data_IF_665869429923
#
_entry.id   IF_665869429923
#
_cell.length_a   1.000
_cell.length_b   1.000
_cell.length_c   1.000
_cell.angle_alpha   90.00
_cell.angle_beta   90.00
_cell.angle_gamma   90.00
#
_symmetry.space_group_name_H-M   'P 1'
#
loop_
_entity.id
_entity.type
_entity.pdbx_description
1 polymer ?
#
# COMPACT_ATOMS: atom_id res chain seq x y z
N UNK A 1 -35.52 -32.36 8.47
CA UNK A 1 -34.42 -32.60 9.26
C UNK A 1 -33.20 -31.91 8.58
N UNK A 2 -32.93 -31.67 7.17
CA UNK A 2 -31.79 -30.90 6.07
C UNK A 2 -32.01 -29.73 6.59
N UNK A 3 -33.67 -29.02 6.20
CA UNK A 3 -33.36 -27.63 6.12
C UNK A 3 -33.05 -27.07 7.68
N UNK A 4 -33.43 -27.92 8.80
CA UNK A 4 -32.79 -27.04 10.20
C UNK A 4 -31.19 -27.57 10.28
N UNK A 5 -30.98 -28.54 10.01
CA UNK A 5 -29.23 -28.55 10.00
C UNK A 5 -28.65 -27.40 9.31
N UNK A 6 -28.86 -27.26 7.83
CA UNK A 6 -28.36 -25.83 7.09
C UNK A 6 -28.50 -24.45 7.64
N UNK A 7 -30.15 -24.45 8.52
CA UNK A 7 -30.08 -23.26 9.34
C UNK A 7 -29.18 -22.94 10.69
N UNK A 8 -29.01 -24.54 11.50
CA UNK A 8 -27.78 -24.40 12.39
C UNK A 8 -26.32 -23.88 11.83
N UNK A 9 -25.98 -24.65 10.81
CA UNK A 9 -24.94 -24.35 10.30
C UNK A 9 -24.41 -22.68 9.82
N UNK A 10 -25.46 -22.06 9.41
CA UNK A 10 -25.52 -20.93 8.75
C UNK A 10 -25.17 -19.68 10.10
N UNK A 11 -26.28 -19.91 11.15
CA UNK A 11 -26.26 -19.51 12.45
C UNK A 11 -24.74 -19.51 13.33
N UNK A 12 -24.52 -20.58 13.64
CA UNK A 12 -22.68 -21.29 14.00
C UNK A 12 -21.63 -20.52 13.29
N UNK A 13 -21.96 -20.25 11.94
CA UNK A 13 -20.84 -19.50 10.96
C UNK A 13 -20.91 -18.12 11.00
N UNK A 14 -22.49 -17.56 11.06
CA UNK A 14 -22.16 -16.09 11.28
C UNK A 14 -22.00 -15.54 12.66
N UNK A 15 -22.23 -16.39 13.82
CA UNK A 15 -21.48 -16.16 15.05
C UNK A 15 -20.09 -16.26 15.61
N UNK A 16 -19.19 -17.75 14.89
CA UNK A 16 -18.06 -17.25 14.46
C UNK A 16 -17.51 -16.44 13.75
N UNK A 17 -17.98 -16.06 12.57
CA UNK A 17 -17.46 -15.02 11.71
C UNK A 17 -17.59 -13.46 12.39
N UNK A 18 -18.65 -13.12 13.39
CA UNK A 18 -18.77 -12.08 14.22
C UNK A 18 -18.22 -12.00 15.61
N UNK A 19 -17.47 -13.19 16.14
CA UNK A 19 -17.17 -13.48 17.31
C UNK A 19 -15.39 -12.95 16.47
N UNK A 20 -14.89 -13.42 15.48
CA UNK A 20 -13.49 -13.39 14.57
C UNK A 20 -13.33 -11.77 14.49
N UNK A 21 -14.48 -11.40 13.78
CA UNK A 21 -14.92 -9.61 13.29
C UNK A 21 -14.31 -9.23 14.72
N UNK A 22 -14.91 -9.22 16.06
CA UNK A 22 -14.70 -8.83 17.05
C UNK A 22 -13.97 -9.05 17.28
N UNK A 23 -13.17 -9.94 17.62
CA UNK A 23 -11.72 -10.58 18.42
C UNK A 23 -10.36 -9.21 17.19
N UNK A 24 -10.47 -9.50 16.19
CA UNK A 24 -9.94 -8.46 14.88
C UNK A 24 -9.91 -7.05 15.90
N UNK A 25 -10.81 -6.11 15.82
CA UNK A 25 -11.12 -5.42 15.94
C UNK A 25 -11.28 -4.66 17.31
N UNK A 26 -11.20 -5.49 18.38
CA UNK A 26 -11.65 -5.08 19.97
C UNK A 26 -9.79 -5.46 20.14
N UNK A 27 -9.25 -6.06 19.63
CA UNK A 27 -8.25 -6.83 20.60
C UNK A 27 -7.33 -5.66 20.55
N UNK A 28 -6.51 -5.59 22.14
CA UNK A 28 -5.96 -3.60 22.31
C UNK A 28 -4.68 -3.90 21.36
N UNK A 29 -4.31 -2.69 20.95
CA UNK A 29 -3.30 -2.97 20.04
C UNK A 29 -1.98 -1.49 20.89
N UNK A 30 -1.23 -1.26 20.71
CA UNK A 30 -0.32 -0.40 21.06
C UNK A 30 -0.14 0.70 20.12
N UNK A 31 -0.19 1.65 20.81
CA UNK A 31 -0.54 3.34 19.53
C UNK A 31 1.12 3.15 19.43
N UNK A 32 1.49 2.61 18.07
CA UNK A 32 2.11 3.07 17.74
C UNK A 32 2.75 4.72 16.72
N UNK A 33 4.06 4.83 16.97
CA UNK A 33 4.27 6.42 16.02
C UNK A 33 4.53 5.71 14.77
N UNK A 34 3.93 7.47 14.12
CA UNK A 34 4.33 7.06 12.71
C UNK A 34 4.86 8.10 12.12
N UNK A 35 5.57 8.18 10.84
CA UNK A 35 6.68 9.15 10.34
C UNK A 35 6.66 9.68 9.39
N UNK A 36 6.83 10.51 8.98
CA UNK A 36 7.15 11.39 7.92
C UNK A 36 8.14 10.73 6.95
N UNK A 37 8.65 10.12 5.99
CA UNK A 37 9.53 9.79 5.12
C UNK A 37 10.13 10.59 3.84
N UNK A 38 9.41 11.93 4.29
CA UNK A 38 10.08 13.33 3.33
C UNK A 38 11.48 13.38 3.31
N UNK A 39 12.47 13.59 3.24
CA UNK A 39 13.81 14.00 2.80
C UNK A 39 14.94 13.46 1.27
N UNK A 40 15.81 14.18 1.45
CA UNK A 40 16.39 14.34 0.28
C UNK A 40 17.57 13.72 0.41
N UNK A 41 18.27 12.46 -0.94
CA UNK A 41 19.16 11.62 -0.90
C UNK A 41 20.22 11.93 -1.92
N UNK A 42 21.23 11.25 -1.69
CA UNK A 42 22.51 11.95 -2.76
C UNK A 42 23.41 12.64 -2.98
N UNK A 43 23.98 13.16 -3.62
CA UNK A 43 24.70 14.48 -4.03
C UNK A 43 24.09 15.31 -4.57
N UNK A 44 23.92 16.95 -3.78
CA UNK A 44 23.32 17.39 -4.36
C UNK A 44 23.57 18.61 -5.59
N UNK A 45 24.51 18.28 -6.36
CA UNK A 45 25.08 18.61 -7.34
C UNK A 45 25.38 17.38 -8.13
N UNK A 46 24.21 16.47 -8.38
CA UNK A 46 23.69 15.38 -9.23
C UNK A 46 22.71 15.85 -9.52
N UNK A 47 22.24 15.02 -10.96
CA UNK A 47 20.61 15.76 -11.10
C UNK A 47 19.52 15.57 -10.57
N UNK A 48 18.40 15.99 -10.48
CA UNK A 48 17.53 16.49 -9.37
C UNK A 48 16.36 15.30 -9.61
N UNK A 49 15.28 14.61 -9.01
CA UNK A 49 14.61 14.07 -9.30
C UNK A 49 13.56 14.07 -8.15
N UNK A 50 12.26 14.56 -8.04
CA UNK A 50 11.31 15.11 -7.69
C UNK A 50 10.30 13.98 -7.10
N UNK A 51 10.19 13.21 -6.28
CA UNK A 51 9.76 11.69 -5.54
C UNK A 51 8.52 12.09 -4.83
N UNK A 52 6.71 12.18 -5.23
CA UNK A 52 5.77 12.07 -4.21
C UNK A 52 5.56 11.19 -3.87
N UNK A 53 4.82 11.49 -3.07
CA UNK A 53 4.89 9.64 -2.28
C UNK A 53 3.25 10.07 -1.28
N UNK A 54 2.24 9.33 -1.89
CA UNK A 54 0.47 9.64 -1.73
C UNK A 54 0.21 8.14 -1.09
N UNK A 55 -0.42 8.20 -0.02
CA UNK A 55 -0.87 6.89 0.94
C UNK A 55 -1.42 7.07 2.43
N UNK A 56 -1.34 6.21 2.87
CA UNK A 56 -1.95 5.57 4.32
C UNK A 56 -0.67 5.35 5.04
N UNK A 57 -1.24 4.93 6.12
CA UNK A 57 -0.20 4.28 7.22
C UNK A 57 0.79 3.33 6.55
N UNK A 58 0.75 2.70 5.28
CA UNK A 58 1.88 2.01 4.48
C UNK A 58 3.08 2.72 4.06
N UNK A 59 2.82 3.67 4.59
CA UNK A 59 3.67 4.89 4.15
C UNK A 59 4.36 5.95 5.64
N UNK A 60 3.46 5.93 5.95
CA UNK A 60 3.44 6.65 7.84
C UNK A 60 3.94 5.60 8.46
N UNK A 61 4.07 4.25 8.39
CA UNK A 61 4.81 3.20 8.92
C UNK A 61 4.87 3.15 10.27
N UNK A 62 3.47 3.20 11.02
CA UNK A 62 3.42 2.63 11.99
C UNK A 62 3.94 1.00 12.43
N UNK A 63 5.26 0.76 13.33
CA UNK A 63 5.73 -0.21 13.34
C UNK A 63 6.96 -0.33 12.83
N UNK A 64 8.03 0.58 12.54
CA UNK A 64 9.45 0.78 12.00
C UNK A 64 9.58 1.79 13.31
N UNK A 65 11.21 1.61 13.44
CA UNK A 65 12.24 2.29 14.25
C UNK A 65 11.81 4.21 13.90
N UNK A 66 12.08 4.25 12.84
CA UNK A 66 12.01 5.32 12.17
C UNK A 66 12.10 5.50 10.79
N UNK A 67 11.89 6.56 10.20
CA UNK A 67 11.76 7.08 8.92
C UNK A 67 12.51 6.33 7.56
N UNK A 68 13.95 6.14 8.65
CA UNK A 68 14.81 5.32 7.10
C UNK A 68 14.31 3.57 6.91
N UNK A 69 13.77 3.03 7.15
CA UNK A 69 13.29 1.60 7.52
C UNK A 69 12.20 1.35 6.71
N UNK A 70 11.23 2.88 6.18
CA UNK A 70 10.27 2.81 5.38
C UNK A 70 10.78 2.26 4.29
N UNK A 71 9.77 1.62 3.25
CA UNK A 71 10.24 0.96 1.85
C UNK A 71 10.35 2.12 0.92
N UNK A 72 9.72 3.54 0.86
CA UNK A 72 9.74 4.60 0.04
C UNK A 72 11.43 5.15 0.84
N UNK A 73 11.43 5.20 1.80
CA UNK A 73 12.95 6.11 2.01
C UNK A 73 14.05 5.02 1.55
N UNK A 74 13.64 3.60 1.32
CA UNK A 74 14.81 2.66 0.88
C UNK A 74 14.96 3.11 -0.70
N UNK A 75 14.05 3.05 -1.30
CA UNK A 75 13.55 3.18 -2.73
C UNK A 75 14.26 4.64 -2.86
N UNK A 76 14.09 5.24 -2.42
CA UNK A 76 14.67 6.60 -2.82
C UNK A 76 16.51 6.69 -2.45
N UNK A 77 16.84 6.00 -1.17
CA UNK A 77 18.24 5.69 -1.26
C UNK A 77 18.72 4.97 -2.18
N UNK A 78 18.00 4.18 -2.50
CA UNK A 78 18.17 3.45 -4.06
C UNK A 78 18.67 3.97 -5.66
N UNK A 79 17.34 4.99 -5.68
CA UNK A 79 17.26 6.17 -6.43
C UNK A 79 18.66 7.03 -6.75
N UNK A 80 18.96 7.64 -5.06
CA UNK A 80 20.13 8.26 -5.47
C UNK A 80 21.66 8.24 -5.56
N UNK A 81 21.71 6.61 -6.46
CA UNK A 81 22.94 6.10 -7.19
C UNK A 81 23.29 6.97 -7.94
N UNK A 82 22.75 7.90 -8.61
CA UNK A 82 23.34 8.69 -9.91
C UNK A 82 22.49 9.91 -10.01
N UNK A 83 22.03 10.19 -8.79
CA UNK A 83 20.96 11.66 -8.73
C UNK A 83 20.94 12.18 -6.79
N UNK A 84 20.58 13.40 -7.78
CA UNK A 84 19.81 13.96 -5.82
C UNK A 84 18.44 13.64 -5.90
N UNK A 85 18.03 12.98 -4.90
CA UNK A 85 16.49 12.64 -5.28
C UNK A 85 15.71 13.65 -4.01
N UNK A 86 14.81 13.99 -4.05
CA UNK A 86 13.88 15.14 -3.03
C UNK A 86 12.79 14.11 -3.09
N UNK A 87 12.60 13.36 -1.92
CA UNK A 87 11.13 12.92 -1.97
C UNK A 87 10.51 13.54 -0.86
N UNK A 88 9.00 13.49 -1.28
CA UNK A 88 8.05 14.17 -0.10
C UNK A 88 6.74 13.75 -0.34
N UNK A 89 6.53 13.22 1.14
CA UNK A 89 5.87 12.88 1.44
C UNK A 89 4.25 13.77 2.06
N UNK A 90 3.06 13.22 1.02
CA UNK A 90 1.50 13.48 1.76
C UNK A 90 0.87 12.71 2.47
N UNK A 91 1.34 11.48 2.29
CA UNK A 91 0.62 10.44 3.27
C UNK A 91 0.31 10.89 4.74
N UNK A 92 -0.91 10.61 4.75
CA UNK A 92 -1.59 10.16 6.63
C UNK A 92 -2.08 8.70 6.51
N UNK A 93 -1.65 8.20 7.97
CA UNK A 93 -2.46 7.01 8.43
C UNK A 93 -3.73 6.99 8.29
N UNK A 94 -4.20 6.09 8.10
CA UNK A 94 -5.52 5.84 8.05
C UNK A 94 -6.48 6.49 6.90
N UNK A 95 -5.80 6.88 5.69
CA UNK A 95 -6.64 7.33 4.86
C UNK A 95 -7.64 6.23 3.96
N UNK A 96 -8.05 6.68 3.23
CA UNK A 96 -9.16 5.77 2.15
C UNK A 96 -9.23 6.64 0.20
N UNK A 97 -9.50 5.82 -0.46
CA UNK A 97 -8.89 6.84 -1.69
C UNK A 97 -9.46 7.84 -1.77
N UNK A 98 -10.56 8.32 -1.37
CA UNK A 98 -11.30 9.71 -1.25
C UNK A 98 -10.74 10.67 -0.53
N UNK A 99 -10.00 10.00 0.24
CA UNK A 99 -8.68 11.00 1.27
C UNK A 99 -7.98 11.70 0.70
N UNK A 100 -6.98 10.74 -0.08
CA UNK A 100 -6.01 11.23 -1.02
C UNK A 100 -6.64 11.80 -2.04
N UNK A 101 -7.67 12.18 -2.78
CA UNK A 101 -7.94 12.91 -3.61
C UNK A 101 -8.26 14.56 -3.02
N UNK A 102 -8.76 14.23 -2.09
CA UNK A 102 -9.36 15.63 -1.26
C UNK A 102 -8.26 16.68 -0.95
N UNK A 103 -7.33 15.47 -0.37
CA UNK A 103 -6.25 16.04 0.62
C UNK A 103 -4.59 15.85 0.58
N UNK A 104 -4.51 14.92 -0.75
CA UNK A 104 -3.07 14.71 -1.15
C UNK A 104 -3.03 14.83 -2.53
N UNK A 105 -3.81 14.72 -3.28
CA UNK A 105 -3.80 15.46 -5.03
C UNK A 105 -3.03 16.15 -5.36
N UNK A 106 -3.81 17.59 -5.15
CA UNK A 106 -3.25 18.63 -5.12
C UNK A 106 -2.06 19.21 -4.57
N UNK A 107 -1.61 18.95 -3.30
CA UNK A 107 -0.07 19.04 -3.37
C UNK A 107 0.70 17.93 -3.83
N UNK A 108 0.15 16.94 -4.17
CA UNK A 108 1.50 16.00 -5.01
C UNK A 108 1.44 16.64 -6.17
N UNK A 109 0.45 17.19 -6.93
CA UNK A 109 0.48 17.68 -8.59
C UNK A 109 1.18 19.40 -8.70
N UNK A 110 1.05 20.10 -7.12
CA UNK A 110 1.88 21.17 -7.35
C UNK A 110 3.58 21.36 -6.87
N UNK A 111 3.58 19.70 -6.07
CA UNK A 111 5.33 19.10 -6.09
C UNK A 111 6.21 19.34 -7.10
N UNK A 112 5.15 18.82 -8.40
CA UNK A 112 5.97 18.63 -9.51
C UNK A 112 7.12 17.53 -10.08
N UNK A 113 6.21 16.51 -9.63
CA UNK A 113 7.22 15.50 -9.49
C UNK A 113 7.63 14.67 -10.77
N UNK A 114 8.84 13.81 -10.89
CA UNK A 114 9.26 13.15 -11.93
C UNK A 114 8.40 11.74 -12.08
N UNK A 115 8.48 11.24 -10.41
CA UNK A 115 7.90 10.01 -10.36
C UNK A 115 7.21 9.94 -8.88
N UNK A 116 5.79 9.58 -8.63
CA UNK A 116 4.66 9.24 -7.64
C UNK A 116 4.55 7.86 -7.24
N UNK A 117 4.93 7.65 -6.51
CA UNK A 117 4.50 6.64 -5.32
C UNK A 117 3.25 6.43 -5.11
N UNK A 118 2.29 5.80 -5.20
CA UNK A 118 0.88 5.51 -4.28
C UNK A 118 0.55 4.30 -3.77
N UNK A 119 0.43 4.25 -2.38
CA UNK A 119 0.05 2.86 -1.88
C UNK A 119 -1.02 3.22 -0.93
N UNK A 120 -2.26 2.32 -1.40
CA UNK A 120 -3.99 3.17 -1.10
C UNK A 120 -4.53 1.59 -0.99
N UNK A 121 -5.92 1.33 -0.78
CA UNK A 121 -6.59 0.47 -0.91
C UNK A 121 -7.24 -1.08 0.67
N UNK A 122 -6.23 -0.18 1.41
CA UNK A 122 -6.40 -1.59 2.17
C UNK A 122 -7.22 -1.01 3.15
N UNK A 123 -7.26 0.33 3.77
CA UNK A 123 -8.54 0.86 4.45
C UNK A 123 -9.65 0.94 3.95
N UNK A 124 -9.88 1.12 2.04
CA UNK A 124 -11.11 1.07 2.17
C UNK A 124 -11.31 -0.73 1.91
N UNK A 125 -10.44 -1.54 1.46
CA UNK A 125 -11.00 -2.51 1.73
C UNK A 125 -11.38 -3.40 3.36
N UNK A 126 -10.62 -3.23 3.97
CA UNK A 126 -11.14 -3.09 5.27
C UNK A 126 -12.54 -2.69 6.02
N UNK A 127 -12.08 -1.51 5.58
CA UNK A 127 -13.72 -0.58 6.11
C UNK A 127 -14.86 -0.74 5.44
N UNK A 128 -15.14 -1.77 4.26
CA UNK A 128 -16.06 -2.36 3.87
C UNK A 128 -16.40 -1.46 2.12
N UNK A 129 -15.72 -0.54 2.13
CA UNK A 129 -16.38 0.07 0.78
C UNK A 129 -16.05 -0.72 -0.49
N UNK A 130 -16.98 -0.72 -1.41
CA UNK A 130 -17.82 -0.97 -2.67
C UNK A 130 -16.70 -1.03 -3.49
N UNK A 131 -16.54 -2.40 -4.37
CA UNK A 131 -15.65 -2.35 -5.58
C UNK A 131 -15.54 -1.14 -6.18
N UNK A 132 -16.97 -1.04 -6.98
CA UNK A 132 -17.25 0.10 -8.05
C UNK A 132 -17.18 1.92 -7.43
N UNK A 133 -17.26 1.75 -5.79
CA UNK A 133 -16.39 3.38 -5.19
C UNK A 133 -15.42 3.52 -5.33
N UNK A 134 -14.48 2.21 -4.98
CA UNK A 134 -13.21 1.92 -4.85
C UNK A 134 -12.72 2.12 -5.78
N UNK A 135 -12.82 1.33 -7.00
CA UNK A 135 -12.49 1.98 -8.29
C UNK A 135 -12.93 3.38 -9.23
N UNK A 136 -14.05 4.15 -8.69
CA UNK A 136 -13.94 5.01 -9.51
C UNK A 136 -13.25 6.14 -8.47
N UNK A 137 -12.85 5.79 -7.43
CA UNK A 137 -11.85 6.44 -6.68
C UNK A 137 -10.41 6.84 -7.03
N UNK A 138 -10.30 5.42 -7.57
CA UNK A 138 -8.68 5.05 -7.95
C UNK A 138 -8.67 5.63 -9.14
N UNK A 139 -9.71 5.38 -9.94
CA UNK A 139 -9.77 5.98 -10.97
C UNK A 139 -9.54 7.89 -11.57
N UNK A 140 -10.43 8.77 -10.19
CA UNK A 140 -10.11 9.92 -10.42
C UNK A 140 -9.03 10.42 -9.46
N UNK A 141 -7.87 9.28 -8.66
CA UNK A 141 -7.08 9.61 -8.27
C UNK A 141 -5.76 9.44 -9.51
N UNK A 142 -6.06 8.38 -9.79
CA UNK A 142 -4.61 8.49 -10.64
C UNK A 142 -4.57 8.85 -12.20
N UNK A 143 -5.90 9.22 -12.22
CA UNK A 143 -5.64 9.78 -13.68
C UNK A 143 -5.40 11.53 -13.96
N UNK A 144 -5.17 12.28 -13.02
CA UNK A 144 -4.72 13.74 -13.04
C UNK A 144 -3.15 13.45 -12.80
N UNK A 145 -3.09 12.27 -11.55
CA UNK A 145 -1.49 11.95 -11.17
C UNK A 145 -0.38 11.51 -12.82
N UNK A 146 -1.42 10.84 -13.25
CA UNK A 146 -0.76 9.93 -15.02
C UNK A 146 -0.77 11.47 -16.13
N UNK A 147 -1.61 12.22 -16.00
CA UNK A 147 -1.70 13.42 -17.04
C UNK A 147 -0.70 14.73 -16.53
N UNK A 148 -0.01 14.79 -15.21
CA UNK A 148 1.15 15.32 -15.17
C UNK A 148 2.34 15.38 -15.88
N UNK A 149 2.60 14.41 -16.12
CA UNK A 149 3.90 13.63 -17.14
C UNK A 149 4.53 13.20 -16.29
N UNK A 150 4.26 12.74 -14.63
CA UNK A 150 4.93 12.08 -13.73
C UNK A 150 4.98 10.61 -14.35
N UNK A 151 5.92 9.62 -14.17
CA UNK A 151 5.62 8.24 -13.97
C UNK A 151 5.10 7.80 -12.58
N UNK A 152 3.97 7.42 -12.66
CA UNK A 152 3.32 6.56 -11.54
C UNK A 152 3.39 5.10 -11.10
N UNK A 153 3.79 5.15 -10.23
CA UNK A 153 3.65 3.92 -9.79
C UNK A 153 2.78 3.73 -8.27
N UNK A 154 1.52 2.83 -8.85
CA UNK A 154 0.99 1.90 -7.46
C UNK A 154 1.87 0.70 -7.32
N UNK A 155 1.53 0.82 -5.49
CA UNK A 155 2.22 -0.09 -5.11
C UNK A 155 1.43 -1.56 -5.17
N UNK A 156 0.21 -1.53 -5.68
CA UNK A 156 -0.59 -2.80 -5.75
C UNK A 156 -1.39 -3.03 -4.52
N UNK A 157 -2.41 -4.14 -4.55
CA UNK A 157 -2.70 -4.60 -3.00
C UNK A 157 -2.36 -5.79 -2.60
N UNK A 158 -1.53 -6.22 -1.79
CA UNK A 158 -1.01 -6.98 -1.64
C UNK A 158 -2.11 -8.18 -0.88
N UNK A 159 -1.66 -9.30 -0.32
CA UNK A 159 -3.07 -10.56 0.00
C UNK A 159 -3.32 -9.95 1.41
N UNK A 160 -4.12 -9.04 2.16
CA UNK A 160 -4.21 -8.54 3.60
C UNK A 160 -4.73 -10.00 4.32
N UNK A 161 -5.22 -10.65 4.03
CA UNK A 161 -5.40 -12.35 4.37
C UNK A 161 -4.08 -12.64 5.31
N UNK A 162 -3.08 -12.22 4.72
CA UNK A 162 -2.05 -12.84 5.63
C UNK A 162 -1.75 -11.96 7.03
N UNK A 163 -1.83 -10.85 6.90
CA UNK A 163 -1.93 -10.25 8.58
C UNK A 163 -2.61 -11.37 9.76
N UNK A 164 -1.63 -11.48 10.72
CA UNK A 164 -1.98 -12.13 11.65
C UNK A 164 -3.36 -12.41 12.45
N UNK A 165 -3.03 -10.84 12.35
CA UNK A 165 -4.48 -10.27 13.30
C UNK A 165 -5.81 -11.08 12.97
N UNK A 166 -5.74 -11.71 11.64
CA UNK A 166 -7.41 -12.48 10.93
C UNK A 166 -6.82 -13.88 11.22
N UNK A 167 -7.76 -14.29 11.28
CA UNK A 167 -8.11 -16.04 11.60
C UNK A 167 -9.14 -16.41 10.52
N UNK A 168 -9.11 -17.77 9.91
CA UNK A 168 -10.38 -18.22 9.15
C UNK A 168 -11.39 -18.13 10.23
N UNK A 169 -12.56 -17.22 9.55
CA UNK A 169 -12.93 -17.71 8.25
C UNK A 169 -13.04 -16.08 7.86
N UNK A 170 -12.66 -15.25 8.37
CA UNK A 170 -12.28 -13.81 7.90
C UNK A 170 -11.27 -13.79 7.27
N UNK A 171 -10.08 -14.38 7.55
CA UNK A 171 -8.48 -14.02 6.85
C UNK A 171 -9.41 -14.42 5.41
N UNK A 172 -9.67 -15.78 4.76
CA UNK A 172 -10.35 -16.26 3.70
C UNK A 172 -10.95 -15.11 2.93
N UNK A 173 -11.85 -14.29 3.71
CA UNK A 173 -12.63 -13.10 2.93
C UNK A 173 -11.83 -12.15 2.64
N UNK A 174 -10.94 -11.77 3.58
CA UNK A 174 -9.97 -10.66 2.88
C UNK A 174 -9.02 -11.12 1.96
N UNK A 175 -8.74 -12.11 2.36
CA UNK A 175 -7.93 -12.38 0.76
C UNK A 175 -8.00 -12.52 -0.36
N UNK A 176 -9.77 -12.66 -1.00
CA UNK A 176 -10.45 -13.01 -1.81
C UNK A 176 -11.01 -11.25 -2.00
N UNK A 177 -11.37 -10.31 -0.98
CA UNK A 177 -11.15 -9.28 -1.53
C UNK A 177 -10.02 -8.28 -2.06
N UNK A 178 -8.67 -8.52 -1.24
CA UNK A 178 -7.51 -8.10 -1.63
C UNK A 178 -7.27 -8.87 -2.90
N UNK A 179 -7.38 -9.37 -3.63
CA UNK A 179 -7.70 -10.15 -5.15
C UNK A 179 -8.53 -9.46 -5.80
N UNK A 180 -9.29 -8.92 -5.37
CA UNK A 180 -10.56 -8.15 -6.07
C UNK A 180 -10.09 -6.42 -6.37
N UNK A 181 -9.73 -5.71 -5.31
CA UNK A 181 -9.03 -4.34 -5.41
C UNK A 181 -7.72 -4.83 -5.69
N UNK A 182 -6.53 -5.24 -5.89
CA UNK A 182 -5.61 -5.53 -6.77
C UNK A 182 -6.19 -5.72 -8.57
N UNK A 183 -7.15 -6.53 -8.85
CA UNK A 183 -7.26 -6.40 -10.04
C UNK A 183 -7.71 -5.05 -10.44
N UNK A 184 -8.00 -4.42 -9.43
CA UNK A 184 -8.98 -2.69 -9.94
C UNK A 184 -7.93 -2.05 -10.06
N UNK A 185 -6.51 -2.05 -9.42
CA UNK A 185 -5.21 -1.36 -9.61
C UNK A 185 -4.93 -1.45 -10.97
N UNK A 186 -4.59 -2.75 -11.48
CA UNK A 186 -4.40 -3.08 -12.88
C UNK A 186 -5.20 -2.87 -13.68
N UNK A 187 -6.18 -2.28 -13.50
CA UNK A 187 -7.45 -2.34 -14.36
C UNK A 187 -7.31 -0.67 -14.90
N UNK A 188 -7.32 0.20 -13.40
CA UNK A 188 -6.77 1.66 -13.35
C UNK A 188 -5.41 2.17 -14.59
N UNK A 189 -4.34 1.11 -13.55
CA UNK A 189 -3.02 1.50 -14.19
C UNK A 189 -2.88 1.21 -16.12
N UNK A 190 -3.72 0.26 -16.28
CA UNK A 190 -3.73 -0.12 -17.69
C UNK A 190 -4.56 0.67 -18.48
N UNK A 191 -5.71 1.53 -17.86
CA UNK A 191 -6.37 3.03 -18.27
C UNK A 191 -5.21 4.07 -18.70
N UNK A 192 -4.38 4.08 -17.65
CA UNK A 192 -4.22 5.51 -17.69
C UNK A 192 -2.46 5.74 -18.16
N UNK A 193 -2.37 4.66 -18.09
CA UNK A 193 -0.34 4.42 -18.51
C UNK A 193 0.56 4.06 -17.67
N UNK A 194 -0.11 3.99 -16.20
CA UNK A 194 0.21 3.98 -14.87
C UNK A 194 1.22 2.47 -14.86
N UNK A 195 1.93 2.35 -13.98
CA UNK A 195 2.48 1.21 -13.34
C UNK A 195 2.14 0.35 -11.97
N UNK A 196 1.73 -1.08 -12.16
CA UNK A 196 1.45 -1.74 -10.55
C UNK A 196 2.72 -2.29 -10.12
N UNK A 197 2.82 -2.19 -9.00
CA UNK A 197 3.99 -3.24 -8.34
C UNK A 197 3.24 -4.43 -8.54
N UNK A 198 3.80 -5.97 -8.53
CA UNK A 198 3.31 -7.42 -8.46
C UNK A 198 3.62 -7.49 -7.00
N UNK A 199 2.71 -7.07 -6.55
CA UNK A 199 2.84 -6.84 -4.63
C UNK A 199 2.43 -8.86 -4.26
N UNK A 200 1.51 -9.74 -5.45
CA UNK A 200 1.29 -10.76 -4.85
C UNK A 200 1.99 -11.78 -5.93
N UNK A 201 3.17 -11.42 -6.69
CA UNK A 201 4.23 -12.10 -6.84
C UNK A 201 4.80 -12.66 -5.55
N UNK A 202 5.17 -11.76 -4.69
CA UNK A 202 5.89 -12.08 -3.55
C UNK A 202 5.25 -13.55 -2.70
N UNK A 203 5.64 -14.67 -2.38
CA UNK A 203 5.29 -15.38 -1.47
C UNK A 203 4.43 -15.11 -0.65
N UNK A 204 2.89 -15.62 -0.92
CA UNK A 204 1.46 -15.38 -0.05
C UNK A 204 2.53 -15.90 1.21
N UNK A 205 2.67 -17.07 1.32
CA UNK A 205 2.84 -18.25 2.41
C UNK A 205 4.54 -18.00 3.69
N UNK A 206 5.03 -16.58 2.81
CA UNK A 206 6.27 -16.12 3.23
C UNK A 206 5.62 -14.98 4.20
N UNK A 207 4.64 -14.27 3.90
CA UNK A 207 4.03 -13.04 4.57
C UNK A 207 2.83 -14.21 5.83
N UNK A 208 2.60 -15.33 5.55
CA UNK A 208 2.12 -15.78 6.60
C UNK A 208 2.76 -16.91 7.79
N UNK A 209 4.05 -16.97 7.51
CA UNK A 209 5.07 -18.17 8.11
C UNK A 209 5.89 -17.17 8.81
N UNK A 210 6.24 -15.68 8.66
CA UNK A 210 7.20 -15.02 8.79
C UNK A 210 6.71 -13.94 9.72
N UNK A 211 6.49 -14.16 11.04
CA UNK A 211 6.12 -13.01 12.19
C UNK A 211 6.75 -11.75 12.12
N UNK A 212 8.23 -12.01 11.75
CA UNK A 212 9.30 -10.92 11.69
C UNK A 212 8.71 -9.74 11.10
N UNK A 213 8.16 -9.71 10.02
CA UNK A 213 7.77 -9.38 8.32
C UNK A 213 6.68 -8.13 9.18
N UNK A 214 5.83 -8.80 10.46
CA UNK A 214 4.46 -7.79 11.21
C UNK A 214 4.94 -7.03 12.48
N UNK A 215 4.68 -5.85 12.60
CA UNK A 215 5.32 -5.12 13.91
C UNK A 215 4.55 -5.61 15.13
N UNK A 216 4.61 -5.48 16.29
CA UNK A 216 3.79 -5.64 17.30
C UNK A 216 2.52 -5.61 17.39
N UNK A 217 1.48 -4.94 16.98
CA UNK A 217 0.40 -4.89 16.90
C UNK A 217 -0.14 -5.73 15.88
N UNK A 218 0.91 -6.56 15.60
CA UNK A 218 -0.15 -7.83 14.42
C UNK A 218 -0.49 -7.90 12.98
N UNK A 219 -0.66 -6.08 12.69
CA UNK A 219 -1.10 -5.32 11.93
C UNK A 219 -0.23 -4.62 10.88
N UNK A 220 0.14 -3.68 11.50
CA UNK A 220 1.24 -2.99 10.29
C UNK A 220 2.97 -3.90 9.66
N UNK A 221 3.07 -3.35 9.21
CA UNK A 221 4.22 -4.03 8.53
C UNK A 221 5.51 -3.75 9.62
N UNK A 222 6.51 -4.62 9.33
CA UNK A 222 7.61 -4.37 10.54
C UNK A 222 8.73 -3.29 9.45
N UNK A 223 10.04 -3.09 10.27
CA UNK A 223 11.34 -3.10 9.42
C UNK A 223 11.86 -3.98 8.22
N UNK A 224 11.65 -5.14 8.64
CA UNK A 224 11.54 -6.41 7.87
C UNK A 224 11.08 -6.04 6.93
N UNK A 225 9.77 -6.20 7.62
CA UNK A 225 8.60 -6.43 6.17
C UNK A 225 8.45 -5.37 4.64
N UNK A 226 8.80 -3.75 5.42
CA UNK A 226 8.84 -2.79 4.65
C UNK A 226 10.68 -3.01 3.93
N UNK A 227 11.73 -3.94 4.53
CA UNK A 227 12.32 -3.91 3.12
C UNK A 227 12.44 -5.00 2.20
N UNK A 228 11.57 -5.91 2.65
CA UNK A 228 11.27 -6.60 1.65
C UNK A 228 10.21 -6.36 0.83
N UNK A 229 9.07 -5.33 0.86
CA UNK A 229 8.19 -4.36 -0.04
C UNK A 229 9.13 -3.84 -0.86
N UNK A 230 10.07 -2.97 -0.45
CA UNK A 230 10.87 -2.46 -1.46
C UNK A 230 11.80 -3.28 -1.99
N UNK A 231 12.35 -3.93 -1.68
CA UNK A 231 12.96 -5.29 -2.64
C UNK A 231 11.90 -5.59 -3.72
N UNK A 232 10.72 -6.06 -3.32
CA UNK A 232 9.62 -6.28 -4.31
C UNK A 232 9.52 -4.73 -5.52
N UNK A 233 9.04 -3.91 -4.86
CA UNK A 233 8.99 -2.35 -5.43
C UNK A 233 10.30 -2.49 -6.56
N UNK A 234 11.15 -2.25 -5.81
CA UNK A 234 12.35 -2.00 -6.91
C UNK A 234 12.81 -2.82 -8.20
N UNK A 235 12.55 -4.13 -7.38
CA UNK A 235 13.51 -5.14 -8.60
C UNK A 235 12.33 -5.43 -10.14
N UNK A 236 11.27 -5.37 -9.55
CA UNK A 236 9.59 -5.57 -10.37
C UNK A 236 9.58 -4.90 -11.02
N UNK A 237 9.58 -3.37 -10.32
CA UNK A 237 8.75 -2.40 -10.95
C UNK A 237 9.64 -1.22 -11.00
N UNK A 238 10.88 -0.38 -10.19
CA UNK A 238 11.54 0.33 -10.47
C UNK A 238 12.78 0.38 -11.07
N UNK A 239 13.27 -0.66 -11.21
CA UNK A 239 14.62 -0.78 -11.63
C UNK A 239 14.67 -0.85 -13.11
N UNK A 240 13.04 -1.94 -13.37
CA UNK A 240 13.17 -1.54 -15.04
C UNK A 240 12.53 -0.40 -15.63
N UNK A 241 12.20 0.66 -15.10
CA UNK A 241 11.80 1.92 -15.15
C UNK A 241 12.83 2.75 -15.08
N UNK A 242 13.71 2.57 -14.18
CA UNK A 242 15.33 3.59 -14.69
C UNK A 242 15.30 4.31 -15.76
N UNK A 243 15.53 3.56 -17.37
CA UNK A 243 15.50 4.12 -18.43
C UNK A 243 14.72 5.57 -18.71
N UNK A 244 13.53 4.83 -18.54
CA UNK A 244 11.75 5.80 -18.93
C UNK A 244 12.29 7.24 -17.65
N UNK A 245 12.87 7.24 -16.53
CA UNK A 245 13.02 7.96 -15.84
C UNK A 245 14.84 8.94 -15.92
N UNK A 246 15.70 8.22 -16.42
CA UNK A 246 16.31 9.52 -16.51
C UNK A 246 16.36 9.94 -17.87
N UNK A 247 15.08 9.62 -19.00
CA UNK A 247 14.96 10.58 -20.57
C UNK A 247 14.12 11.74 -19.51
N UNK A 248 13.35 11.56 -18.26
CA UNK A 248 12.77 12.74 -17.64
C UNK A 248 13.17 13.77 -16.54
N UNK A 249 14.01 13.96 -16.62
CA UNK A 249 15.00 14.40 -16.06
C UNK A 249 15.71 15.27 -16.33
#
# INVERSE_FOLDING_TARGET
MVRLFLKRGAIIGAVVFGAEAAYAVLRPSPILEQFDPSNSFGDADLPHMRVAVLGDSSITAPGVAGPQEIWVTLIGEKLAADRHVILQSFAVGGSMADDLIRDQLEPALQFEPDLILVSIGGNDLLKGVRRSTFERNLDNLIGPLAASGAVVVQSGLGDLGTIPRLHPPLRYLVSRRSAAFDRIHWKIAKKHGSHVVHQRSDSRDAWLDDRGLWSEDLFHVSAAGHARWADTVWNTTIEPLLPVLNESS
#
